data_IF_440917393919
#
_entry.id   IF_440917393919
#
_cell.length_a   1.000
_cell.length_b   1.000
_cell.length_c   1.000
_cell.angle_alpha   90.00
_cell.angle_beta   90.00
_cell.angle_gamma   90.00
#
_symmetry.space_group_name_H-M   'P 1'
#
loop_
_entity.id
_entity.type
_entity.pdbx_description
1 polymer ?
#
# COMPACT_ATOMS: atom_id res chain seq x y z
N UNK A 1 23.45 19.92 6.35
CA UNK A 1 22.51 19.23 7.08
C UNK A 1 21.16 18.07 6.30
N UNK A 2 22.00 16.63 6.03
CA UNK A 2 21.97 16.18 4.80
C UNK A 2 20.42 14.83 5.33
N UNK A 3 19.63 15.69 5.13
CA UNK A 3 17.99 15.02 5.13
C UNK A 3 18.18 13.29 4.33
N UNK A 4 18.98 12.39 5.15
CA UNK A 4 18.39 11.35 4.92
C UNK A 4 17.25 10.47 4.84
N UNK A 5 16.89 10.79 3.23
CA UNK A 5 15.14 9.87 2.99
C UNK A 5 15.13 8.41 3.51
N UNK A 6 14.05 8.37 4.84
CA UNK A 6 14.50 6.75 4.76
C UNK A 6 13.49 6.53 3.98
N UNK A 7 13.07 5.17 3.79
CA UNK A 7 11.79 4.66 3.15
C UNK A 7 12.33 3.01 3.36
N UNK A 8 10.75 2.29 3.07
CA UNK A 8 10.28 0.87 2.83
C UNK A 8 11.59 0.65 2.20
N UNK A 9 11.78 -0.85 2.10
CA UNK A 9 12.86 -1.79 0.72
C UNK A 9 11.62 -1.69 -0.04
N UNK A 10 10.57 -1.45 0.06
CA UNK A 10 9.30 -2.59 -1.25
C UNK A 10 8.32 -1.32 -0.40
N UNK A 11 8.04 -0.61 -1.95
CA UNK A 11 6.77 -0.04 -1.70
C UNK A 11 5.48 -0.90 -1.87
N UNK A 12 4.14 -1.00 -1.16
CA UNK A 12 2.65 -1.63 -1.41
C UNK A 12 2.70 -2.12 -3.16
N UNK A 13 2.91 -1.03 -3.83
CA UNK A 13 2.88 -1.45 -5.05
C UNK A 13 3.88 -2.06 -5.98
N UNK A 14 5.23 -2.44 -5.48
CA UNK A 14 6.24 -3.34 -5.56
C UNK A 14 5.84 -4.92 -5.62
N UNK A 15 5.32 -4.80 -4.02
CA UNK A 15 4.94 -5.81 -3.35
C UNK A 15 3.33 -6.87 -4.01
N UNK A 16 2.40 -5.65 -4.45
CA UNK A 16 1.59 -6.27 -4.94
C UNK A 16 2.34 -6.32 -6.35
N UNK A 17 2.96 -5.94 -7.15
CA UNK A 17 3.12 -6.67 -8.66
C UNK A 17 4.08 -7.78 -8.08
N UNK A 18 5.03 -8.14 -7.20
CA UNK A 18 5.99 -8.91 -6.85
C UNK A 18 4.28 -10.56 -6.29
N UNK A 19 3.64 -10.21 -6.00
CA UNK A 19 2.24 -11.40 -5.40
C UNK A 19 1.80 -11.93 -6.73
N UNK A 20 1.33 -10.69 -8.07
CA UNK A 20 0.91 -10.95 -9.36
C UNK A 20 1.59 -11.87 -9.93
N UNK A 21 2.79 -11.65 -10.32
CA UNK A 21 3.64 -12.00 -10.62
C UNK A 21 4.26 -13.66 -10.54
N UNK A 22 4.35 -13.88 -8.97
CA UNK A 22 4.27 -15.22 -8.58
C UNK A 22 2.66 -15.90 -8.81
N UNK A 23 1.87 -15.73 -8.89
CA UNK A 23 0.55 -15.95 -8.65
C UNK A 23 0.42 -15.87 -10.45
N UNK A 24 0.71 -15.44 -11.65
CA UNK A 24 0.97 -15.85 -12.87
C UNK A 24 1.78 -16.93 -13.01
N UNK A 25 3.11 -16.88 -12.33
CA UNK A 25 4.16 -18.33 -12.21
C UNK A 25 3.43 -19.43 -11.78
N UNK A 26 2.75 -19.51 -10.78
CA UNK A 26 2.02 -20.58 -10.34
C UNK A 26 0.52 -20.76 -11.20
N UNK A 27 0.20 -20.48 -12.03
CA UNK A 27 -1.14 -20.15 -12.19
C UNK A 27 -1.93 -20.30 -10.96
N UNK A 28 -2.35 -19.31 -9.83
CA UNK A 28 -2.36 -19.38 -8.62
C UNK A 28 -4.22 -17.93 -8.99
N UNK A 29 -4.79 -18.54 -8.57
CA UNK A 29 -5.94 -17.39 -8.02
C UNK A 29 -6.13 -17.32 -6.81
N UNK A 30 -7.18 -16.31 -7.05
CA UNK A 30 -7.21 -15.13 -5.87
C UNK A 30 -8.17 -16.27 -4.83
N UNK A 31 -9.57 -17.22 -4.90
CA UNK A 31 -9.52 -18.24 -4.48
C UNK A 31 -8.55 -19.20 -3.77
N UNK A 32 -7.36 -19.86 -4.30
CA UNK A 32 -6.62 -20.49 -3.88
C UNK A 32 -5.69 -19.60 -3.02
N UNK A 33 -4.89 -18.31 -2.50
CA UNK A 33 -4.66 -17.58 -1.70
C UNK A 33 -5.65 -17.74 -0.63
N UNK A 34 -6.58 -17.61 -0.68
CA UNK A 34 -8.20 -17.69 0.34
C UNK A 34 -7.65 -18.76 0.97
N UNK A 35 -7.83 -19.79 -0.12
CA UNK A 35 -7.91 -21.46 0.59
C UNK A 35 -6.78 -21.86 1.03
N UNK A 36 -5.52 -21.20 0.45
CA UNK A 36 -4.35 -21.50 1.79
C UNK A 36 -4.32 -20.66 2.77
N UNK A 37 -4.79 -19.79 2.77
CA UNK A 37 -4.10 -18.86 4.38
C UNK A 37 -5.77 -19.13 5.17
N UNK A 38 -7.06 -19.07 5.15
CA UNK A 38 -8.23 -19.23 5.35
C UNK A 38 -8.22 -19.75 6.78
N UNK A 39 -7.24 -20.65 7.33
CA UNK A 39 -7.35 -21.53 8.71
C UNK A 39 -6.44 -20.50 9.84
N UNK A 40 -5.71 -19.38 9.18
CA UNK A 40 -5.01 -18.78 9.71
C UNK A 40 -5.03 -17.21 9.82
N UNK A 41 -6.32 -16.66 8.87
CA UNK A 41 -6.74 -15.24 8.65
C UNK A 41 -8.37 -16.14 8.57
N UNK A 42 -9.66 -15.65 9.27
CA UNK A 42 -10.97 -15.94 9.62
C UNK A 42 -11.24 -14.92 8.54
N UNK A 43 -11.13 -13.81 8.65
CA UNK A 43 -11.45 -12.68 7.39
C UNK A 43 -10.93 -12.77 6.15
N UNK A 44 -10.11 -13.53 5.88
CA UNK A 44 -9.72 -13.71 4.56
C UNK A 44 -10.57 -13.43 3.75
N UNK A 45 -10.56 -12.91 2.78
CA UNK A 45 -11.78 -13.36 1.38
C UNK A 45 -11.22 -13.04 0.24
N UNK A 46 -11.56 -13.03 -0.97
CA UNK A 46 -11.03 -12.92 -2.38
C UNK A 46 -10.56 -11.11 -2.66
N UNK A 47 -11.98 -10.79 -2.43
CA UNK A 47 -11.70 -9.15 -2.42
C UNK A 47 -10.39 -8.78 -2.14
N UNK A 48 -10.36 -9.02 -0.53
CA UNK A 48 -8.76 -8.98 0.24
C UNK A 48 -7.52 -9.16 -0.91
N UNK A 49 -7.53 -10.02 -1.26
CA UNK A 49 -6.36 -10.47 -1.77
C UNK A 49 -6.58 -9.96 -3.54
N UNK A 50 -7.87 -9.94 -4.05
CA UNK A 50 -7.51 -9.00 -5.40
C UNK A 50 -7.12 -7.49 -5.09
N UNK A 51 -7.64 -6.87 -4.04
CA UNK A 51 -6.91 -5.50 -3.29
C UNK A 51 -5.64 -5.88 -3.16
N UNK A 52 -5.05 -6.99 -2.39
CA UNK A 52 -3.87 -6.74 -2.37
C UNK A 52 -2.69 -6.86 -3.99
N UNK A 53 -3.64 -7.56 -4.60
CA UNK A 53 -3.09 -7.88 -5.93
C UNK A 53 -2.52 -6.33 -6.73
N UNK A 54 -4.26 -5.16 -6.03
CA UNK A 54 -4.15 -3.84 -7.04
C UNK A 54 -3.01 -3.27 -7.00
N UNK A 55 -2.45 -2.92 -6.28
CA UNK A 55 -1.33 -1.97 -5.59
C UNK A 55 -1.64 -0.61 -5.45
N UNK A 56 -3.45 -0.86 -5.35
CA UNK A 56 -4.34 0.54 -5.16
C UNK A 56 -4.53 1.18 -3.39
N UNK A 57 -4.33 -0.15 -2.60
CA UNK A 57 -4.36 -0.22 -0.94
C UNK A 57 -3.00 -0.16 -0.35
N UNK A 58 -3.17 0.70 0.72
CA UNK A 58 -2.29 0.46 1.47
C UNK A 58 -2.05 -0.94 2.59
N UNK A 59 -0.89 -1.31 2.55
CA UNK A 59 -0.78 -2.70 3.12
C UNK A 59 -1.50 -2.26 4.97
N UNK A 60 -2.18 -3.42 5.35
CA UNK A 60 -2.33 -3.72 6.74
C UNK A 60 -1.94 -5.05 7.03
N UNK A 61 -1.32 -4.60 8.86
CA UNK A 61 -0.12 -5.71 9.27
C UNK A 61 -0.23 -7.19 8.59
N UNK A 62 -2.11 -7.73 8.80
CA UNK A 62 -1.79 -9.09 7.97
C UNK A 62 -1.79 -9.16 6.68
N UNK A 63 -2.24 -8.62 5.53
CA UNK A 63 -1.64 -8.38 4.69
C UNK A 63 0.12 -8.60 4.12
N UNK A 64 0.47 -7.75 4.58
CA UNK A 64 1.86 -8.00 4.87
C UNK A 64 2.78 -9.14 5.11
N UNK A 65 1.85 -10.23 6.08
CA UNK A 65 1.94 -11.21 6.69
C UNK A 65 2.02 -12.47 5.99
N UNK A 66 0.79 -12.22 5.24
CA UNK A 66 0.14 -13.14 3.81
C UNK A 66 1.05 -13.13 2.79
N UNK A 67 1.70 -11.46 2.46
CA UNK A 67 2.68 -10.84 1.57
C UNK A 67 4.01 -11.32 1.76
N UNK A 68 4.42 -11.29 2.85
CA UNK A 68 5.89 -12.48 3.19
C UNK A 68 5.82 -13.92 3.25
N UNK A 69 4.76 -14.69 3.46
CA UNK A 69 4.35 -15.88 3.63
C UNK A 69 4.73 -16.29 2.42
N UNK A 70 3.85 -15.54 1.43
CA UNK A 70 3.70 -16.36 -0.18
C UNK A 70 4.57 -15.84 -0.72
N UNK A 71 5.37 -14.81 -0.50
CA UNK A 71 6.59 -14.72 -1.78
C UNK A 71 7.64 -15.01 -0.82
N UNK A 72 7.31 -15.91 -0.01
CA UNK A 72 9.17 -16.35 0.60
C UNK A 72 9.82 -14.97 1.02
N UNK A 73 9.66 -14.12 1.80
CA UNK A 73 10.08 -13.08 2.01
C UNK A 73 10.02 -12.84 3.29
N UNK A 74 11.19 -12.61 4.47
CA UNK A 74 10.86 -12.24 5.68
C UNK A 74 9.82 -11.14 5.65
N UNK A 75 9.23 -10.82 6.72
CA UNK A 75 8.52 -9.94 7.50
C UNK A 75 9.41 -8.53 7.60
N UNK A 76 10.69 -9.03 7.93
CA UNK A 76 11.30 -7.65 8.65
C UNK A 76 11.99 -7.04 7.20
N UNK A 77 12.02 -7.95 6.08
CA UNK A 77 12.98 -7.67 4.65
C UNK A 77 11.99 -6.73 4.16
N UNK A 78 10.39 -7.37 4.16
CA UNK A 78 9.56 -6.74 3.77
C UNK A 78 8.94 -5.19 3.91
N UNK A 79 9.20 -5.04 5.11
CA UNK A 79 9.32 -3.75 6.21
C UNK A 79 10.19 -3.35 6.25
N UNK A 80 12.02 -3.77 6.06
CA UNK A 80 12.82 -2.64 5.86
C UNK A 80 13.13 -1.40 5.57
N UNK A 81 13.54 -1.05 6.47
CA UNK A 81 14.07 0.85 6.04
C UNK A 81 14.96 0.72 5.39
N UNK A 82 15.13 1.09 4.26
CA UNK A 82 16.73 2.07 3.26
C UNK A 82 16.57 3.17 3.80
N UNK A 83 17.92 3.69 4.09
CA UNK A 83 18.80 4.80 4.09
C UNK A 83 19.12 5.57 2.72
N UNK A 84 18.14 6.42 1.82
CA UNK A 84 18.86 6.35 0.71
C UNK A 84 20.33 7.16 0.70
N UNK A 85 21.01 6.97 0.15
CA UNK A 85 22.38 7.74 0.40
C UNK A 85 22.65 8.09 -1.14
N UNK A 86 22.44 10.00 -0.75
CA UNK A 86 22.14 10.70 -2.10
C UNK A 86 21.51 10.85 -2.97
N UNK A 87 20.92 12.11 -3.49
CA UNK A 87 20.72 12.78 -4.86
C UNK A 87 19.18 12.79 -5.13
N UNK A 88 18.35 13.56 -4.76
CA UNK A 88 17.04 13.43 -5.46
C UNK A 88 16.28 12.19 -5.65
N UNK A 89 15.38 11.36 -4.72
CA UNK A 89 14.24 10.51 -5.49
C UNK A 89 13.12 10.92 -6.52
N UNK A 90 13.68 10.08 -7.80
CA UNK A 90 12.96 10.62 -9.09
C UNK A 90 11.42 10.07 -8.68
N UNK A 91 11.15 9.24 -7.48
CA UNK A 91 9.62 9.06 -7.14
C UNK A 91 8.96 10.18 -6.62
N UNK A 92 9.32 11.22 -6.48
CA UNK A 92 8.63 12.69 -6.15
C UNK A 92 7.58 13.13 -6.99
N UNK A 93 7.50 13.19 -8.10
CA UNK A 93 6.75 13.82 -9.51
C UNK A 93 5.74 12.44 -10.31
N UNK A 94 4.88 11.79 -9.38
CA UNK A 94 3.80 11.89 -10.12
C UNK A 94 2.26 12.38 -9.45
N UNK A 95 2.68 13.38 -8.61
CA UNK A 95 1.79 13.98 -7.89
C UNK A 95 0.75 15.16 -8.19
N UNK A 96 0.31 14.93 -9.55
CA UNK A 96 -1.22 15.56 -9.92
C UNK A 96 -2.77 14.90 -9.15
N UNK A 97 -2.74 13.79 -9.12
CA UNK A 97 -3.61 12.98 -8.29
C UNK A 97 -3.49 13.54 -6.80
N UNK A 98 -2.62 13.37 -6.30
CA UNK A 98 -2.21 13.30 -4.66
C UNK A 98 -2.61 14.96 -4.49
N UNK A 99 -2.23 16.12 -5.12
CA UNK A 99 -2.65 17.65 -5.00
C UNK A 99 -3.84 17.84 -5.48
N UNK A 100 -4.64 17.29 -6.04
CA UNK A 100 -6.03 17.74 -6.26
C UNK A 100 -6.70 17.20 -5.70
N UNK A 101 -6.56 15.96 -4.73
CA UNK A 101 -6.99 14.97 -3.51
C UNK A 101 -6.93 16.32 -2.14
N UNK A 102 -6.22 16.27 -2.33
CA UNK A 102 -5.43 17.24 -1.10
C UNK A 102 -6.46 18.59 -1.38
N UNK A 103 -6.35 19.40 -2.23
CA UNK A 103 -7.27 20.67 -2.92
C UNK A 103 -8.73 20.56 -2.46
N UNK A 104 -9.05 19.09 -2.64
CA UNK A 104 -10.56 18.91 -2.46
C UNK A 104 -10.90 18.76 -1.25
N UNK A 105 -10.04 17.93 -0.62
CA UNK A 105 -10.57 17.65 1.08
C UNK A 105 -10.29 19.43 1.77
N UNK A 106 -9.52 20.19 1.32
CA UNK A 106 -9.18 21.45 1.73
C UNK A 106 -10.53 22.23 1.72
N UNK A 107 -10.39 22.15 0.36
CA UNK A 107 -11.99 22.71 -0.33
C UNK A 107 -13.39 22.11 0.72
N UNK A 108 -13.63 21.44 1.16
CA UNK A 108 -14.24 20.93 1.02
C UNK A 108 -14.45 21.30 2.97
N UNK A 109 -13.58 20.92 3.97
CA UNK A 109 -12.88 21.46 5.17
C UNK A 109 -13.17 22.94 5.30
N UNK A 110 -13.03 23.75 4.43
CA UNK A 110 -13.03 25.46 4.41
C UNK A 110 -14.83 25.83 3.93
N UNK A 111 -15.22 24.97 3.88
CA UNK A 111 -16.61 25.12 3.36
C UNK A 111 -17.78 24.66 4.60
N UNK A 112 -17.26 23.79 5.26
CA UNK A 112 -17.93 23.33 6.53
C UNK A 112 -17.65 24.33 7.95
N UNK A 113 -16.39 24.82 7.86
CA UNK A 113 -16.30 25.99 8.83
C UNK A 113 -16.70 27.28 8.45
N UNK A 114 -16.97 27.41 7.31
CA UNK A 114 -17.82 28.51 6.63
C UNK A 114 -19.35 28.45 7.07
N UNK A 115 -19.80 26.99 6.40
CA UNK A 115 -21.21 26.95 7.27
C UNK A 115 -21.43 26.76 8.38
N UNK A 116 -20.77 26.36 9.65
CA UNK A 116 -20.79 26.50 10.98
C UNK A 116 -20.65 27.76 11.52
N UNK A 117 -19.68 28.88 10.24
CA UNK A 117 -19.97 30.26 10.83
C UNK A 117 -20.86 31.22 10.47
N UNK A 118 -21.64 31.02 9.46
CA UNK A 118 -22.85 31.05 9.00
C UNK A 118 -24.42 31.04 9.79
N UNK A 119 -23.99 30.03 10.90
CA UNK A 119 -24.84 29.49 11.37
C UNK A 119 -24.84 30.05 13.19
N UNK A 120 -23.96 30.64 13.06
CA UNK A 120 -24.26 31.45 14.07
C UNK A 120 -24.48 32.97 13.76
#
# INVERSE_FOLDING_TARGET
MYCYNKRSAYSDNEIAKLIRDKMEDNNHTAADLVDMYKIKYKDLNEQIIQYMCSGTVTYNLDMYKIAADYLNISFEELTSIIEDNDELSYRKYSDETYNEFTEILNYLFSEMIRQEKLSQ
#
